data_IF_424349938121
#
_entry.id   IF_424349938121
#
_cell.length_a   1.000
_cell.length_b   1.000
_cell.length_c   1.000
_cell.angle_alpha   90.00
_cell.angle_beta   90.00
_cell.angle_gamma   90.00
#
_symmetry.space_group_name_H-M   'P 1'
#
loop_
_entity.id
_entity.type
_entity.pdbx_description
1 polymer ?
#
# COMPACT_ATOMS: atom_id res chain seq x y z
N UNK A 1 9.92 16.16 -15.15
CA UNK A 1 8.88 14.70 -14.59
C UNK A 1 8.11 14.67 -16.16
N UNK A 2 7.98 13.35 -16.31
CA UNK A 2 7.67 12.69 -17.24
C UNK A 2 5.96 12.50 -17.15
N UNK A 3 5.42 12.50 -17.83
CA UNK A 3 3.94 12.50 -18.06
C UNK A 3 3.23 11.51 -17.39
N UNK A 4 3.78 9.79 -17.46
CA UNK A 4 3.06 9.28 -16.44
C UNK A 4 3.39 9.47 -15.07
N UNK A 5 4.71 9.96 -14.70
CA UNK A 5 4.63 10.06 -12.97
C UNK A 5 3.76 11.15 -12.67
N UNK A 6 3.57 12.74 -13.26
CA UNK A 6 3.11 13.06 -12.95
C UNK A 6 1.58 12.91 -12.63
N UNK A 7 0.86 11.95 -14.05
CA UNK A 7 -0.21 11.40 -13.53
C UNK A 7 -0.33 10.74 -12.49
N UNK A 8 0.46 9.40 -11.86
CA UNK A 8 0.37 9.08 -11.07
C UNK A 8 0.97 9.44 -9.63
N UNK A 9 1.33 10.67 -9.39
CA UNK A 9 1.56 11.24 -8.20
C UNK A 9 -0.08 12.20 -8.46
N UNK A 10 -0.59 12.74 -9.33
CA UNK A 10 -2.28 13.33 -9.31
C UNK A 10 -2.92 11.93 -8.79
N UNK A 11 -2.89 10.99 -9.65
CA UNK A 11 -3.76 9.42 -8.35
C UNK A 11 -3.51 9.60 -7.05
N UNK A 12 -2.37 9.47 -6.73
CA UNK A 12 -1.76 9.71 -5.19
C UNK A 12 -2.78 10.88 -4.42
N UNK A 13 -2.49 11.92 -4.68
CA UNK A 13 -3.01 13.12 -4.75
C UNK A 13 -4.68 13.15 -4.36
N UNK A 14 -5.47 12.69 -5.27
CA UNK A 14 -6.44 12.45 -5.16
C UNK A 14 -7.07 11.21 -4.20
N UNK A 15 -6.35 10.19 -3.79
CA UNK A 15 -6.73 9.24 -2.74
C UNK A 15 -6.30 9.45 -1.27
N UNK A 16 -5.38 10.35 -1.65
CA UNK A 16 -5.13 11.40 -0.49
C UNK A 16 -5.84 12.39 0.16
N UNK A 17 -6.43 13.38 -0.60
CA UNK A 17 -7.27 14.38 -0.21
C UNK A 17 -8.73 14.11 0.00
N UNK A 18 -9.47 13.00 -0.98
CA UNK A 18 -9.75 11.92 -1.01
C UNK A 18 -10.45 11.19 0.85
N UNK A 19 -9.40 10.39 1.31
CA UNK A 19 -9.18 10.07 2.15
C UNK A 19 -9.56 11.31 3.38
N UNK A 20 -8.77 12.10 3.73
CA UNK A 20 -8.96 13.51 3.87
C UNK A 20 -10.53 14.51 4.14
N UNK A 21 -11.11 14.23 3.06
CA UNK A 21 -12.46 14.57 3.03
C UNK A 21 -13.30 13.58 3.41
N UNK A 22 -13.17 12.73 3.04
CA UNK A 22 -14.12 11.42 3.41
C UNK A 22 -13.96 11.55 5.53
N UNK A 23 -12.78 11.85 5.89
CA UNK A 23 -12.60 12.29 7.56
C UNK A 23 -13.29 13.38 8.07
N UNK A 24 -13.72 14.39 7.49
CA UNK A 24 -13.77 15.33 7.42
C UNK A 24 -15.11 15.31 7.55
N UNK A 25 -16.22 14.94 6.80
CA UNK A 25 -17.55 14.65 6.21
C UNK A 25 -18.33 13.50 6.94
N UNK A 26 -17.29 12.72 7.48
CA UNK A 26 -17.33 11.75 8.44
C UNK A 26 -18.62 11.58 9.22
N UNK A 27 -19.23 12.81 10.12
CA UNK A 27 -20.46 12.43 10.53
C UNK A 27 -21.42 12.48 9.44
N UNK A 28 -21.53 12.76 8.06
CA UNK A 28 -22.20 12.09 7.39
C UNK A 28 -21.68 11.15 6.80
N UNK A 29 -22.10 9.46 7.29
CA UNK A 29 -21.60 8.25 6.63
C UNK A 29 -22.34 8.18 5.50
N UNK A 30 -22.90 8.77 4.63
CA UNK A 30 -23.38 8.53 3.35
C UNK A 30 -22.75 9.81 2.52
N UNK A 31 -22.27 10.70 2.66
CA UNK A 31 -21.22 11.45 1.86
C UNK A 31 -19.86 10.93 1.93
N UNK A 32 -19.61 10.63 3.12
CA UNK A 32 -18.21 10.21 3.15
C UNK A 32 -18.02 8.75 2.48
N UNK A 33 -19.43 8.08 2.45
CA UNK A 33 -19.17 7.02 1.14
C UNK A 33 -18.91 7.24 -0.11
N UNK A 34 -19.84 8.57 -0.38
CA UNK A 34 -19.88 8.60 -2.20
C UNK A 34 -18.78 9.38 -1.96
N UNK A 35 -17.94 10.81 -1.58
CA UNK A 35 -16.88 10.57 -1.71
C UNK A 35 -15.73 10.00 -2.26
N UNK A 36 -15.65 9.03 -0.99
CA UNK A 36 -14.55 7.99 -1.28
C UNK A 36 -15.02 6.57 -2.64
N UNK A 37 -15.79 6.93 -2.77
CA UNK A 37 -16.08 5.41 -4.74
C UNK A 37 -15.68 6.48 -5.57
N UNK A 38 -16.10 7.91 -5.20
CA UNK A 38 -16.16 8.90 -6.49
C UNK A 38 -14.29 8.91 -6.66
N UNK A 39 -13.68 9.45 -5.31
CA UNK A 39 -12.31 9.29 -5.62
C UNK A 39 -11.68 8.52 -6.04
N UNK A 40 -12.65 7.19 -5.59
CA UNK A 40 -12.30 5.99 -6.19
C UNK A 40 -11.90 5.46 -7.54
N UNK A 41 -13.48 6.00 -7.90
CA UNK A 41 -13.26 5.59 -9.22
C UNK A 41 -11.94 6.65 -10.53
N UNK A 42 -12.13 8.01 -9.76
CA UNK A 42 -11.48 8.83 -10.67
C UNK A 42 -10.11 8.71 -10.41
N UNK A 43 -9.40 8.55 -9.31
CA UNK A 43 -8.09 7.86 -9.07
C UNK A 43 -7.84 6.63 -9.98
N UNK A 44 -8.80 5.62 -9.68
CA UNK A 44 -8.49 4.34 -10.91
C UNK A 44 -8.35 4.52 -11.56
N UNK A 45 -9.44 5.31 -12.63
CA UNK A 45 -9.12 5.67 -13.87
C UNK A 45 -7.49 6.29 -14.10
N UNK A 46 -7.26 7.47 -13.98
CA UNK A 46 -6.21 8.13 -13.54
C UNK A 46 -4.47 7.30 -13.64
N UNK A 47 -4.49 5.87 -12.79
CA UNK A 47 -3.49 5.25 -12.33
C UNK A 47 -3.71 4.16 -13.83
N UNK A 48 -4.80 3.69 -14.40
CA UNK A 48 -4.61 2.86 -15.35
C UNK A 48 -4.09 4.02 -16.34
N UNK A 49 -4.22 5.34 -16.72
CA UNK A 49 -4.13 6.06 -18.27
C UNK A 49 -2.60 6.29 -17.96
N UNK A 50 -1.90 6.44 -16.71
CA UNK A 50 -0.50 6.91 -16.06
C UNK A 50 -0.04 5.73 -16.53
N UNK A 51 0.12 4.14 -16.51
CA UNK A 51 0.55 3.18 -16.79
C UNK A 51 0.45 2.51 -17.84
N UNK A 52 -0.70 2.79 -19.06
CA UNK A 52 -0.40 2.04 -20.17
C UNK A 52 0.75 2.82 -21.10
N UNK A 53 1.13 4.20 -21.13
CA UNK A 53 2.43 4.63 -22.12
C UNK A 53 3.44 3.26 -21.80
N UNK A 54 3.87 3.08 -20.05
CA UNK A 54 5.12 2.44 -19.89
C UNK A 54 4.53 0.80 -20.27
N UNK A 55 3.28 0.28 -20.08
CA UNK A 55 3.47 -1.04 -20.42
C UNK A 55 3.50 -1.73 -22.09
N UNK A 56 3.15 -0.21 -22.81
CA UNK A 56 3.26 -0.33 -24.17
C UNK A 56 4.60 -0.22 -24.67
N UNK A 57 5.27 0.90 -24.35
CA UNK A 57 7.09 1.73 -24.56
C UNK A 57 7.54 0.23 -23.65
N UNK A 58 7.44 -0.01 -22.86
CA UNK A 58 7.87 -1.00 -21.75
C UNK A 58 9.58 -0.53 -21.66
N UNK A 59 9.35 0.77 -21.52
CA UNK A 59 10.26 1.96 -20.91
C UNK A 59 10.22 2.19 -19.20
N UNK A 60 11.58 1.85 -18.47
CA UNK A 60 11.40 2.52 -17.34
C UNK A 60 11.52 3.74 -17.21
N UNK A 61 10.44 4.51 -16.25
CA UNK A 61 10.47 6.04 -15.83
C UNK A 61 10.89 6.17 -14.35
N UNK A 62 11.99 7.04 -14.09
CA UNK A 62 12.03 7.15 -12.86
C UNK A 62 12.67 8.57 -12.12
N UNK A 63 12.02 8.73 -11.35
CA UNK A 63 12.11 10.53 -11.03
C UNK A 63 12.77 10.50 -9.57
N UNK A 64 12.97 11.17 -8.78
CA UNK A 64 14.00 11.44 -7.54
C UNK A 64 13.89 12.79 -7.13
N UNK A 65 13.31 12.86 -5.68
CA UNK A 65 12.25 14.21 -5.08
C UNK A 65 13.28 14.35 -3.80
N UNK A 66 13.84 15.56 -3.55
CA UNK A 66 14.62 15.56 -2.39
C UNK A 66 13.46 15.91 -1.68
N UNK A 67 13.60 15.32 -0.23
CA UNK A 67 13.16 14.79 0.96
C UNK A 67 14.01 15.91 1.58
N UNK A 68 13.54 16.05 3.46
CA UNK A 68 13.89 16.78 4.39
C UNK A 68 15.03 16.13 5.06
N UNK A 69 15.20 14.59 4.71
CA UNK A 69 16.16 12.98 4.94
C UNK A 69 17.36 13.40 4.40
N UNK A 70 18.30 13.94 4.88
CA UNK A 70 19.45 13.75 3.74
C UNK A 70 19.92 11.75 3.22
N UNK A 71 19.50 10.91 4.55
CA UNK A 71 19.53 9.78 3.94
C UNK A 71 18.60 8.77 3.25
N UNK A 72 17.39 9.30 3.15
CA UNK A 72 16.42 9.11 1.73
C UNK A 72 15.87 9.74 1.33
N UNK A 73 16.21 9.82 0.12
CA UNK A 73 15.60 10.47 -1.29
C UNK A 73 14.38 9.56 -1.92
N UNK A 74 13.34 10.22 -2.36
CA UNK A 74 12.17 10.08 -2.29
C UNK A 74 12.14 9.49 -4.15
N UNK A 75 12.17 8.66 -4.39
CA UNK A 75 12.21 8.09 -5.60
C UNK A 75 10.93 6.60 -6.09
N UNK A 76 10.46 7.47 -7.14
CA UNK A 76 9.36 7.04 -7.79
C UNK A 76 10.43 6.10 -9.04
N UNK A 77 9.85 4.41 -9.39
CA UNK A 77 9.70 4.00 -10.30
C UNK A 77 8.80 3.36 -10.94
N UNK A 78 8.38 3.33 -12.14
CA UNK A 78 7.34 2.93 -12.99
C UNK A 78 8.04 2.03 -14.25
N UNK A 79 8.36 0.61 -13.43
CA UNK A 79 8.76 -0.37 -14.41
C UNK A 79 7.44 -0.85 -15.00
N UNK A 80 7.52 -1.89 -16.34
CA UNK A 80 6.55 -3.13 -17.05
C UNK A 80 6.11 -3.62 -15.18
N UNK A 81 6.47 -3.87 -14.60
CA UNK A 81 6.17 -4.92 -13.35
C UNK A 81 5.08 -4.03 -12.43
N UNK A 82 5.57 -2.64 -12.03
CA UNK A 82 4.90 -1.89 -11.32
C UNK A 82 3.66 -0.99 -12.19
N UNK A 83 4.05 -0.93 -13.18
CA UNK A 83 2.86 -0.75 -13.75
C UNK A 83 1.63 -1.48 -14.27
N UNK A 84 1.90 -2.68 -14.44
CA UNK A 84 1.66 -3.55 -14.40
C UNK A 84 -0.21 -4.15 -12.50
N UNK A 85 1.15 -3.61 -11.75
CA UNK A 85 0.66 -3.56 -10.62
C UNK A 85 -0.65 -2.75 -10.10
N UNK A 86 -0.10 -1.20 -10.78
CA UNK A 86 -0.67 -0.68 -10.75
C UNK A 86 -2.32 -0.29 -11.22
N UNK A 87 -2.31 -1.04 -12.86
CA UNK A 87 -3.26 -1.09 -13.21
C UNK A 87 -4.27 -2.28 -12.53
N UNK A 88 -3.81 -3.12 -12.39
CA UNK A 88 -4.27 -4.25 -11.44
C UNK A 88 -5.32 -3.91 -10.29
N UNK A 89 -4.23 -2.80 -9.52
CA UNK A 89 -4.87 -2.56 -8.55
C UNK A 89 -5.75 -0.96 -8.72
N UNK A 90 -5.62 -0.64 -9.59
CA UNK A 90 -6.82 0.15 -10.24
C UNK A 90 -8.03 -0.32 -10.77
N UNK A 91 -8.05 -1.25 -11.73
CA UNK A 91 -8.72 -1.72 -12.17
C UNK A 91 -10.03 -2.44 -10.71
N UNK A 92 -9.33 -2.97 -9.81
CA UNK A 92 -9.85 -3.66 -8.73
C UNK A 92 -10.91 -2.35 -7.67
N UNK A 93 -10.52 -1.17 -7.61
CA UNK A 93 -10.43 -0.21 -7.11
C UNK A 93 -11.94 0.44 -7.66
N UNK A 94 -11.77 0.70 -8.97
CA UNK A 94 -12.80 0.94 -9.71
C UNK A 94 -14.25 -0.02 -9.44
N UNK A 95 -13.88 -1.17 -9.31
CA UNK A 95 -14.87 -2.24 -9.42
C UNK A 95 -15.39 -2.25 -8.21
N UNK A 96 -14.79 -2.18 -6.84
CA UNK A 96 -15.04 -2.02 -5.97
C UNK A 96 -15.99 -0.97 -5.16
N UNK A 97 -14.78 0.31 -5.69
CA UNK A 97 -15.99 1.73 -5.24
C UNK A 97 -17.36 1.86 -5.82
N UNK A 98 -17.26 0.96 -6.94
CA UNK A 98 -18.63 1.31 -7.81
C UNK A 98 -19.94 0.60 -7.11
N UNK A 99 -18.71 -0.51 -6.76
CA UNK A 99 -20.00 -1.57 -5.62
C UNK A 99 -20.15 -1.16 -4.29
N UNK A 100 -19.24 -0.07 -3.94
CA UNK A 100 -19.30 0.59 -2.40
C UNK A 100 -20.53 1.30 -2.04
N UNK A 101 -20.80 1.84 -3.55
CA UNK A 101 -22.12 2.89 -3.71
C UNK A 101 -23.59 2.07 -2.71
N UNK A 102 -23.51 0.81 -2.78
CA UNK A 102 -24.91 -0.07 -2.66
C UNK A 102 -24.71 -0.85 -0.95
N UNK A 103 -23.36 -1.33 -1.32
CA UNK A 103 -22.94 -2.37 -0.63
C UNK A 103 -22.45 -1.48 1.27
N UNK A 104 -21.91 -0.68 0.97
CA UNK A 104 -21.78 0.25 2.33
C UNK A 104 -22.85 0.87 2.93
N UNK A 105 -23.88 1.06 2.42
CA UNK A 105 -25.10 1.34 2.86
C UNK A 105 -25.65 0.50 4.23
N UNK A 106 -25.63 -0.89 4.22
CA UNK A 106 -25.63 -1.58 5.33
C UNK A 106 -24.66 -1.58 6.81
N UNK A 107 -23.54 -0.65 6.27
CA UNK A 107 -22.63 -0.32 7.63
C UNK A 107 -23.59 0.87 8.28
N UNK A 108 -24.34 1.93 7.85
CA UNK A 108 -24.40 3.17 8.56
C UNK A 108 -25.08 2.63 9.97
N UNK A 109 -24.32 3.89 10.66
CA UNK A 109 -24.50 3.59 12.20
C UNK A 109 -23.05 2.57 12.34
N UNK A 110 -22.66 1.42 12.13
CA UNK A 110 -21.42 0.89 12.97
C UNK A 110 -19.86 1.40 12.73
N UNK A 111 -19.69 2.72 12.23
CA UNK A 111 -18.64 3.16 12.42
C UNK A 111 -18.45 3.90 10.21
N UNK A 112 -19.55 3.42 9.21
CA UNK A 112 -18.99 4.03 8.21
C UNK A 112 -18.63 5.08 7.43
N UNK A 113 -18.65 5.86 8.22
CA UNK A 113 -18.07 7.38 8.17
C UNK A 113 -16.37 7.77 7.93
N UNK A 114 -16.06 6.61 8.65
CA UNK A 114 -14.53 6.44 8.97
C UNK A 114 -13.49 5.38 7.49
N UNK A 115 -14.78 4.16 7.44
CA UNK A 115 -14.62 3.45 6.26
C UNK A 115 -13.50 4.28 5.06
N UNK A 116 -14.02 5.46 4.60
CA UNK A 116 -13.85 5.79 3.19
C UNK A 116 -12.75 6.70 3.81
N UNK A 117 -12.43 7.26 4.80
CA UNK A 117 -10.82 7.81 4.84
C UNK A 117 -9.84 6.25 4.89
N UNK A 118 -9.81 5.28 5.79
CA UNK A 118 -9.14 3.84 5.62
C UNK A 118 -8.82 3.45 4.41
N UNK A 119 -10.31 3.25 3.44
CA UNK A 119 -9.90 2.67 2.25
C UNK A 119 -9.22 3.48 1.22
N UNK A 120 -9.17 4.78 1.15
CA UNK A 120 -8.46 5.46 0.42
C UNK A 120 -7.38 5.81 0.47
N UNK A 121 -6.43 5.81 2.29
CA UNK A 121 -5.42 5.45 2.20
C UNK A 121 -4.72 4.38 2.44
N UNK A 122 -5.64 3.13 2.28
CA UNK A 122 -5.11 1.57 1.90
C UNK A 122 -4.51 1.76 0.58
N UNK A 123 -5.88 2.33 -0.35
CA UNK A 123 -5.25 2.25 -2.01
C UNK A 123 -4.07 3.12 -2.35
N UNK A 124 -4.16 4.28 -1.73
CA UNK A 124 -2.85 5.29 -1.70
C UNK A 124 -1.57 4.29 -1.42
N UNK A 125 -1.63 3.80 -0.04
CA UNK A 125 -0.25 3.41 0.36
C UNK A 125 0.28 1.41 -0.84
N UNK A 126 -0.92 1.06 -0.99
CA UNK A 126 -0.58 0.07 -2.15
C UNK A 126 -0.12 0.77 -3.61
N UNK A 127 -0.31 1.49 -3.78
CA UNK A 127 0.07 2.83 -5.13
C UNK A 127 1.21 2.86 -4.76
N UNK A 128 1.48 3.43 -3.71
CA UNK A 128 3.09 4.45 -3.56
C UNK A 128 3.78 3.36 -2.71
N UNK A 129 3.34 2.10 -2.48
CA UNK A 129 4.35 0.76 -2.03
C UNK A 129 4.74 0.44 -3.25
N UNK A 130 4.12 0.11 -4.67
CA UNK A 130 4.52 -0.84 -5.71
C UNK A 130 5.31 0.04 -6.88
N UNK A 131 5.29 1.30 -6.08
CA UNK A 131 6.20 2.37 -7.21
C UNK A 131 7.05 2.99 -6.64
N UNK A 132 7.24 3.03 -5.05
CA UNK A 132 8.44 3.25 -4.41
C UNK A 132 9.79 2.34 -4.79
N UNK A 133 10.76 3.07 -5.61
CA UNK A 133 12.24 2.94 -5.74
C UNK A 133 13.33 2.99 -4.44
N UNK A 134 12.67 3.20 -3.17
CA UNK A 134 13.58 3.19 -1.99
C UNK A 134 13.20 2.35 -0.69
N UNK A 135 13.92 2.13 -0.23
CA UNK A 135 13.60 0.75 0.79
C UNK A 135 13.07 1.33 2.07
N UNK A 136 13.28 2.61 2.50
CA UNK A 136 12.77 3.66 3.74
C UNK A 136 11.07 4.11 3.32
N UNK A 137 10.71 4.93 1.87
CA UNK A 137 9.62 4.59 1.90
C UNK A 137 8.81 3.51 1.42
N UNK A 138 9.35 2.76 0.79
CA UNK A 138 8.96 1.24 0.78
C UNK A 138 8.19 0.71 1.86
N UNK A 139 9.16 0.46 3.13
CA UNK A 139 8.63 0.14 4.52
C UNK A 139 7.35 1.27 5.31
N UNK A 140 7.74 2.31 4.94
CA UNK A 140 6.74 3.43 5.21
C UNK A 140 5.48 3.14 4.47
N UNK A 141 4.98 3.03 3.44
CA UNK A 141 3.92 2.73 2.66
C UNK A 141 3.47 1.12 2.98
N UNK A 142 4.35 0.12 3.22
CA UNK A 142 3.63 -1.08 4.00
C UNK A 142 3.54 -1.22 5.07
N UNK A 143 3.96 0.07 6.05
CA UNK A 143 3.09 0.21 7.75
C UNK A 143 1.83 0.95 7.28
N UNK A 144 2.00 1.46 6.48
CA UNK A 144 0.91 2.65 6.32
C UNK A 144 -0.23 1.74 5.15
N UNK A 145 0.21 0.80 5.08
CA UNK A 145 -0.99 0.20 4.27
C UNK A 145 -1.62 -1.30 5.08
N UNK A 146 -0.92 -1.35 6.14
CA UNK A 146 -1.05 -2.60 7.15
C UNK A 146 -1.79 -1.96 8.28
N UNK A 147 -1.45 -0.41 8.53
CA UNK A 147 -2.66 0.28 9.84
C UNK A 147 -3.80 0.18 9.38
N UNK A 148 -3.57 0.82 7.91
CA UNK A 148 -4.87 0.97 7.23
C UNK A 148 -6.36 0.11 6.88
N UNK A 149 -5.51 -1.29 6.78
CA UNK A 149 -6.79 -2.39 6.97
C UNK A 149 -6.55 -2.68 7.91
N UNK A 150 -5.90 -2.75 8.82
CA UNK A 150 -6.25 -2.81 10.44
C UNK A 150 -7.47 -2.69 10.81
N UNK A 151 -7.26 -1.02 10.91
CA UNK A 151 -8.96 -0.32 11.03
C UNK A 151 -9.61 -0.49 9.99
N UNK A 152 -9.73 -0.93 8.86
CA UNK A 152 -11.22 -1.51 7.97
C UNK A 152 -11.22 -2.96 8.57
N UNK A 153 -10.45 -3.86 9.06
CA UNK A 153 -10.81 -4.71 9.79
C UNK A 153 -11.97 -4.62 11.20
N UNK A 154 -11.85 -3.73 11.80
CA UNK A 154 -11.95 -3.52 12.97
C UNK A 154 -13.60 -2.14 12.87
N UNK A 155 -13.72 -2.73 11.81
CA UNK A 155 -15.17 -1.55 11.05
C UNK A 155 -16.40 -1.69 12.00
N UNK A 156 -16.18 -3.52 12.29
CA UNK A 156 -17.75 -4.10 12.61
C UNK A 156 -17.73 -3.99 14.46
N UNK A 157 -16.47 -3.51 14.90
CA UNK A 157 -16.39 -2.98 16.05
C UNK A 157 -16.52 -4.38 17.33
N UNK A 158 -17.58 -5.71 16.72
CA UNK A 158 -17.55 -6.26 17.64
C UNK A 158 -15.92 -7.47 17.95
N UNK A 159 -16.12 -8.46 19.02
CA UNK A 159 -15.09 -8.79 19.59
C UNK A 159 -14.71 -9.82 18.58
N UNK A 160 -14.97 -10.54 17.41
CA UNK A 160 -14.63 -11.45 17.27
C UNK A 160 -13.66 -10.05 15.80
N UNK A 161 -14.00 -9.05 15.58
CA UNK A 161 -13.21 -8.46 14.61
C UNK A 161 -12.16 -7.94 15.42
N UNK A 162 -12.26 -7.61 16.53
CA UNK A 162 -11.05 -7.17 17.41
C UNK A 162 -10.10 -7.66 17.16
N UNK A 163 -10.17 -9.34 17.94
CA UNK A 163 -9.42 -9.84 18.17
C UNK A 163 -8.34 -10.51 16.76
N UNK A 164 -9.46 -10.79 15.50
CA UNK A 164 -9.12 -10.89 14.31
C UNK A 164 -8.22 -9.82 13.61
N UNK A 165 -8.38 -8.56 14.10
CA UNK A 165 -7.77 -7.51 13.57
C UNK A 165 -6.56 -7.29 15.00
N UNK A 166 -6.37 -7.80 15.95
CA UNK A 166 -5.08 -7.64 16.75
C UNK A 166 -4.49 -8.91 16.27
N UNK A 167 -4.65 -10.13 15.91
CA UNK A 167 -4.03 -11.55 15.52
C UNK A 167 -3.19 -10.63 14.08
N UNK A 168 -3.93 -9.83 13.14
CA UNK A 168 -3.89 -9.21 11.86
C UNK A 168 -2.17 -8.58 12.24
N UNK A 169 -2.80 -7.28 12.99
CA UNK A 169 -1.73 -5.98 13.36
C UNK A 169 -0.37 -6.60 13.97
N UNK A 170 -0.39 -8.06 14.95
CA UNK A 170 0.66 -8.61 15.13
C UNK A 170 1.64 -9.18 14.25
N UNK A 171 1.19 -10.05 13.78
CA UNK A 171 1.59 -10.93 12.23
C UNK A 171 2.20 -9.85 11.66
N UNK A 172 1.17 -8.84 10.90
CA UNK A 172 1.66 -7.82 10.03
C UNK A 172 3.03 -7.19 10.40
N UNK A 173 3.26 -6.83 11.78
CA UNK A 173 4.30 -5.96 11.98
C UNK A 173 5.54 -6.87 12.31
N UNK A 174 5.65 -7.93 12.99
CA UNK A 174 6.28 -8.89 13.06
C UNK A 174 7.06 -9.45 11.69
N UNK A 175 5.80 -9.87 10.64
CA UNK A 175 6.64 -9.39 9.22
C UNK A 175 7.23 -7.96 8.65
N UNK A 176 7.16 -6.89 8.81
CA UNK A 176 7.78 -5.91 8.43
C UNK A 176 9.01 -5.62 9.35
N UNK A 177 9.19 -5.84 10.63
CA UNK A 177 9.81 -5.95 11.07
C UNK A 177 11.62 -6.96 10.56
N UNK A 178 10.77 -7.80 10.02
CA UNK A 178 11.71 -8.57 9.39
C UNK A 178 12.62 -8.51 8.21
N UNK A 179 11.49 -7.95 7.55
CA UNK A 179 12.12 -7.08 5.99
C UNK A 179 12.77 -5.89 6.31
N UNK A 180 12.74 -5.05 7.30
CA UNK A 180 13.14 -4.22 7.69
C UNK A 180 14.47 -4.71 8.36
N UNK A 181 14.85 -5.72 9.04
CA UNK A 181 16.41 -5.82 9.08
C UNK A 181 16.59 -6.68 7.74
N UNK A 182 16.18 -7.09 7.28
CA UNK A 182 16.61 -7.69 5.61
C UNK A 182 17.16 -6.31 4.59
N UNK A 183 16.53 -5.60 5.36
CA UNK A 183 16.62 -4.30 4.01
C UNK A 183 18.14 -3.70 4.88
N UNK A 184 18.14 -3.41 6.51
CA UNK A 184 19.21 -2.93 6.83
C UNK A 184 20.44 -3.85 7.33
N UNK A 185 20.62 -5.28 6.22
CA UNK A 185 21.64 -5.98 6.24
C UNK A 185 22.59 -5.19 5.21
N UNK A 186 21.54 -4.72 3.86
CA UNK A 186 21.90 -4.60 2.48
C UNK A 186 22.49 -3.03 2.45
N UNK A 187 21.46 -1.99 3.31
CA UNK A 187 22.08 -0.82 3.34
C UNK A 187 23.49 -0.69 4.46
N UNK A 188 23.75 -1.75 5.38
CA UNK A 188 25.22 -1.64 5.45
C UNK A 188 26.01 -1.89 4.75
N UNK A 189 25.91 -2.61 3.70
CA UNK A 189 26.92 -2.34 2.54
C UNK A 189 26.64 -2.18 1.29
N UNK A 190 25.35 -1.31 1.23
CA UNK A 190 25.03 -0.33 -0.38
C UNK A 190 25.42 0.97 0.34
N UNK A 191 25.42 1.08 1.82
CA UNK A 191 25.47 2.78 2.21
C UNK A 191 24.52 3.70 1.88
N UNK A 192 23.27 3.01 1.11
CA UNK A 192 22.44 4.02 0.41
C UNK A 192 21.16 2.75 1.17
N UNK A 193 19.63 3.48 0.89
CA UNK A 193 18.43 3.13 0.81
C UNK A 193 17.84 2.67 -0.58
N UNK A 194 18.49 3.32 -1.85
CA UNK A 194 17.71 3.07 -2.86
C UNK A 194 17.82 1.72 -3.40
N UNK A 195 16.90 1.53 -3.90
CA UNK A 195 16.69 -0.31 -4.49
C UNK A 195 18.25 -0.69 -5.76
N UNK A 196 18.04 0.88 -6.28
CA UNK A 196 19.50 0.82 -7.27
C UNK A 196 20.70 0.25 -6.93
N UNK A 197 20.65 0.95 -5.68
CA UNK A 197 22.57 0.60 -4.83
C UNK A 197 22.22 -0.57 -4.54
N UNK A 198 21.21 -1.38 -3.64
CA UNK A 198 21.00 -2.50 -3.83
C UNK A 198 21.40 -4.21 -4.64
N UNK A 199 20.57 -3.30 -5.72
CA UNK A 199 21.14 -4.23 -6.66
C UNK A 199 22.70 -4.15 -7.49
N UNK A 200 23.24 -3.31 -7.14
CA UNK A 200 24.48 -3.45 -7.31
C UNK A 200 25.48 -4.01 -6.24
N UNK A 201 24.71 -3.94 -4.98
CA UNK A 201 25.96 -4.70 -3.64
C UNK A 201 26.03 -6.12 -3.40
N UNK A 202 27.13 -6.62 -3.60
CA UNK A 202 27.39 -8.15 -3.20
C UNK A 202 27.69 -8.54 -1.83
N UNK A 203 26.49 -9.17 -1.27
CA UNK A 203 26.83 -9.66 0.03
C UNK A 203 27.67 -10.59 -0.02
N UNK A 204 28.35 -11.35 1.75
CA UNK A 204 28.81 -12.16 2.03
C UNK A 204 28.09 -13.72 1.74
N UNK A 205 28.10 -14.61 1.39
CA UNK A 205 26.90 -15.75 1.25
C UNK A 205 26.05 -15.76 2.51
N UNK A 206 26.89 -15.46 3.67
CA UNK A 206 26.13 -15.94 5.52
C UNK A 206 25.10 -15.16 5.09
N UNK A 207 25.29 -13.92 4.90
CA UNK A 207 24.62 -12.61 5.32
C UNK A 207 23.45 -12.17 3.87
N UNK A 208 23.71 -12.63 2.26
CA UNK A 208 22.94 -13.02 1.76
C UNK A 208 21.72 -14.01 1.97
N UNK A 209 21.69 -15.05 2.35
CA UNK A 209 21.05 -16.22 2.31
C UNK A 209 20.35 -15.62 3.82
N UNK A 210 21.05 -15.25 5.16
CA UNK A 210 19.88 -14.71 5.89
C UNK A 210 18.96 -13.28 5.90
N UNK A 211 19.51 -12.22 5.00
CA UNK A 211 18.43 -11.28 4.41
C UNK A 211 17.76 -11.55 3.83
N UNK A 212 17.80 -12.82 2.39
CA UNK A 212 16.57 -13.66 1.72
C UNK A 212 15.81 -14.26 2.84
N UNK A 213 16.43 -15.26 4.19
CA UNK A 213 15.37 -15.73 4.96
C UNK A 213 14.43 -15.15 5.99
N UNK A 214 15.21 -13.99 6.09
CA UNK A 214 14.40 -12.68 7.15
C UNK A 214 13.15 -12.11 6.13
N UNK A 215 13.41 -11.46 4.69
CA UNK A 215 12.51 -11.23 3.63
C UNK A 215 11.46 -12.16 3.15
N UNK A 216 12.06 -13.80 3.43
CA UNK A 216 10.74 -14.42 2.64
C UNK A 216 10.01 -14.45 3.74
N UNK A 217 10.68 -14.96 4.70
CA UNK A 217 9.25 -14.76 6.05
C UNK A 217 8.73 -13.99 6.55
N UNK A 218 9.11 -12.38 6.34
CA UNK A 218 8.12 -10.95 6.54
C UNK A 218 7.24 -11.04 5.13
N UNK A 219 7.53 -11.14 4.31
CA UNK A 219 6.65 -11.05 3.23
C UNK A 219 5.51 -12.25 3.30
N UNK A 220 6.29 -13.07 3.64
CA UNK A 220 5.34 -14.17 3.54
C UNK A 220 4.28 -14.32 4.93
N UNK A 221 5.12 -14.00 6.00
CA UNK A 221 3.60 -13.28 6.70
C UNK A 221 2.33 -12.30 6.17
N UNK A 222 2.58 -11.39 5.68
CA UNK A 222 2.04 -10.66 4.85
C UNK A 222 1.21 -10.73 4.02
N UNK A 223 1.94 -12.36 3.00
CA UNK A 223 1.04 -12.69 1.60
C UNK A 223 -0.23 -14.04 2.23
N UNK A 224 0.49 -14.48 3.86
CA UNK A 224 -0.50 -15.59 4.64
C UNK A 224 0.16 -16.75 4.03
N UNK A 225 1.10 -16.64 4.20
CA UNK A 225 2.12 -18.36 3.64
C UNK A 225 2.24 -19.08 5.27
N UNK A 226 1.56 -20.22 5.01
CA UNK A 226 1.88 -21.60 5.89
C UNK A 226 3.34 -21.44 6.88
N UNK A 227 3.46 -21.23 8.27
CA UNK A 227 2.78 -21.41 8.92
C UNK A 227 2.06 -19.63 9.44
N UNK A 228 2.30 -18.87 9.05
CA UNK A 228 2.13 -17.16 9.00
C UNK A 228 0.69 -16.80 8.31
N UNK A 229 0.05 -18.07 7.98
CA UNK A 229 -1.69 -17.76 7.48
C UNK A 229 -2.79 -17.76 8.37
N UNK A 230 -2.77 -17.48 9.73
CA UNK A 230 -3.51 -17.84 10.92
C UNK A 230 -4.15 -16.36 10.97
N UNK A 231 -4.11 -15.88 10.46
CA UNK A 231 -4.53 -14.50 10.02
C UNK A 231 -5.23 -14.31 9.52
N UNK A 232 -4.95 -15.01 8.20
CA UNK A 232 -6.36 -14.33 6.97
C UNK A 232 -7.57 -15.42 7.14
N UNK A 233 -7.46 -16.45 7.00
CA UNK A 233 -8.96 -17.23 8.11
C UNK A 233 -9.99 -15.93 9.27
N UNK A 234 -8.94 -15.51 9.89
CA UNK A 234 -9.89 -14.80 10.33
C UNK A 234 -10.14 -13.25 10.49
N UNK A 235 -9.33 -12.71 9.75
CA UNK A 235 -9.31 -11.25 9.09
C UNK A 235 -10.61 -10.86 7.96
N UNK A 236 -10.34 -12.11 7.12
CA UNK A 236 -10.98 -12.36 5.96
C UNK A 236 -12.71 -12.23 5.90
N UNK A 237 -13.20 -13.14 7.02
CA UNK A 237 -14.63 -12.32 7.07
C UNK A 237 -15.05 -11.74 7.67
N UNK A 238 -13.88 -10.98 8.57
CA UNK A 238 -14.17 -9.47 9.18
C UNK A 238 -13.64 -8.51 8.97
N UNK A 239 -13.47 -8.44 7.25
CA UNK A 239 -13.24 -7.02 6.88
C UNK A 239 -13.83 -6.81 5.86
#
# INVERSE_FOLDING_TARGET
MSLPINLLITTLLIYVVGAFISLVVRRNEQLSINISGVTGVLAGVLGIVACIPVLISSDTVVDVFKTPFEFASFSIRIDGLAAFMVCVISLLVIVTALYSFSYVKEYKGKGAGSMGFFMNLFIASMVALVTSDNAFYFLVFFEMMSLASYFLVLTEQDDNAVNAGLLYFFIAHAGSVLIMIAFFIFYCYAGSFEFSAFRQTTLPAPLAFTAFILAFLGFGAKAGMIPLHSWLPQAHPTA
#
